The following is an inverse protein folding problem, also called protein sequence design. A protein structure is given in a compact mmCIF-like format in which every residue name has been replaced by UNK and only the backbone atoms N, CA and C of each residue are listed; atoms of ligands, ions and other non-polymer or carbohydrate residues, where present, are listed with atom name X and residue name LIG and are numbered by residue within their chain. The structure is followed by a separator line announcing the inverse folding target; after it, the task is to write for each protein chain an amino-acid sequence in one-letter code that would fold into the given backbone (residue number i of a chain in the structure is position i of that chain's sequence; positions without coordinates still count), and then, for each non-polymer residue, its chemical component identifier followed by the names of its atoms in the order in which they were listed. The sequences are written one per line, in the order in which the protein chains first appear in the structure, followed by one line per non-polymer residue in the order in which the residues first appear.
data_IF_641759526489
#
_entry.id   IF_641759526489
#
_cell.length_a   1.000
_cell.length_b   1.000
_cell.length_c   1.000
_cell.angle_alpha   90.00
_cell.angle_beta   90.00
_cell.angle_gamma   90.00
#
_symmetry.space_group_name_H-M   'P 1'
#
loop_
_entity.id
_entity.type
_entity.pdbx_description
1 polymer ?
#
# COMPACT_ATOMS: atom_id res chain seq x y z
N UNK A 1 -18.28 -23.43 -5.25
CA UNK A 1 -16.65 -23.70 -5.89
C UNK A 1 -15.69 -22.88 -6.22
N UNK A 2 -14.35 -23.21 -6.40
CA UNK A 2 -13.47 -22.12 -7.09
C UNK A 2 -12.75 -23.65 -7.81
N UNK A 3 -12.68 -22.70 -8.90
CA UNK A 3 -11.80 -23.79 -9.67
C UNK A 3 -10.05 -23.88 -9.42
N UNK A 4 -9.25 -24.61 -9.93
CA UNK A 4 -7.76 -24.28 -9.80
C UNK A 4 -7.07 -23.14 -10.36
N UNK A 5 -7.30 -22.96 -11.60
CA UNK A 5 -7.38 -21.83 -12.22
C UNK A 5 -7.81 -20.45 -12.17
N UNK A 6 -8.84 -20.57 -11.06
CA UNK A 6 -9.72 -19.31 -10.41
C UNK A 6 -8.52 -18.51 -9.16
N UNK A 7 -8.16 -20.13 -8.81
CA UNK A 7 -7.50 -19.75 -7.12
C UNK A 7 -6.09 -19.48 -7.98
N UNK A 8 -5.02 -19.60 -8.60
CA UNK A 8 -3.63 -19.67 -9.48
C UNK A 8 -4.06 -17.77 -9.95
N UNK A 9 -5.20 -17.26 -10.15
CA UNK A 9 -5.79 -16.17 -10.61
C UNK A 9 -5.75 -14.54 -9.43
N UNK A 10 -6.19 -15.51 -8.24
CA UNK A 10 -6.36 -14.66 -6.99
C UNK A 10 -4.91 -14.66 -6.39
N UNK A 11 -4.12 -15.63 -6.26
CA UNK A 11 -2.52 -15.82 -5.76
C UNK A 11 -1.67 -14.91 -6.91
N UNK A 12 -2.04 -14.70 -8.46
CA UNK A 12 -1.01 -14.01 -9.27
C UNK A 12 -1.03 -12.46 -8.81
N UNK A 13 -2.76 -12.21 -8.21
CA UNK A 13 -2.98 -10.75 -7.88
C UNK A 13 -2.64 -10.66 -6.75
N UNK A 14 -2.88 -11.33 -5.38
CA UNK A 14 -2.37 -11.08 -4.29
C UNK A 14 -0.79 -10.98 -4.29
N UNK A 15 -0.03 -11.72 -5.13
CA UNK A 15 1.24 -11.78 -5.44
C UNK A 15 2.05 -10.29 -5.74
N UNK A 16 1.15 -9.64 -6.71
CA UNK A 16 1.17 -8.48 -7.38
C UNK A 16 1.05 -6.93 -6.31
N UNK A 17 -0.03 -7.59 -5.44
CA UNK A 17 -0.59 -6.61 -4.67
C UNK A 17 0.94 -6.80 -3.41
N UNK A 18 1.57 -7.57 -3.57
CA UNK A 18 2.17 -8.21 -2.18
C UNK A 18 1.91 -7.73 -0.85
N UNK A 19 0.30 -8.10 -0.60
CA UNK A 19 -0.31 -8.00 0.89
C UNK A 19 -1.25 -9.20 0.62
N UNK A 20 -0.90 -10.05 1.59
CA UNK A 20 -1.95 -11.54 1.90
C UNK A 20 -3.27 -10.78 2.01
N UNK A 21 -3.64 -9.48 2.86
CA UNK A 21 -4.76 -9.07 3.28
C UNK A 21 -5.53 -8.85 2.30
N UNK A 22 -4.82 -8.35 1.06
CA UNK A 22 -5.78 -8.14 -0.21
C UNK A 22 -5.60 -9.03 -1.28
N UNK A 23 -4.95 -9.97 -0.85
CA UNK A 23 -5.74 -11.49 -1.15
C UNK A 23 -6.67 -11.82 -0.45
N UNK A 24 -6.48 -12.04 0.45
CA UNK A 24 -8.07 -13.08 1.55
C UNK A 24 -8.99 -12.29 1.32
N UNK A 25 -8.90 -10.44 1.54
CA UNK A 25 -10.63 -9.61 0.57
C UNK A 25 -10.85 -10.04 -0.63
N UNK A 26 -9.72 -10.12 -1.61
CA UNK A 26 -10.25 -10.89 -3.19
C UNK A 26 -10.72 -11.82 -3.30
N UNK A 27 -10.23 -12.72 -2.44
CA UNK A 27 -11.07 -14.13 -2.52
C UNK A 27 -12.53 -14.07 -1.84
N UNK A 28 -12.51 -13.40 -0.99
CA UNK A 28 -13.88 -12.74 -0.05
C UNK A 28 -14.67 -12.84 -1.10
N UNK A 29 -14.30 -11.21 -1.60
CA UNK A 29 -15.08 -10.69 -2.63
C UNK A 29 -15.57 -11.55 -3.88
N UNK A 30 -14.81 -12.36 -4.48
CA UNK A 30 -14.46 -13.02 -5.29
C UNK A 30 -15.64 -14.01 -5.31
N UNK A 31 -16.32 -14.56 -3.96
CA UNK A 31 -17.58 -15.76 -3.75
C UNK A 31 -18.37 -14.50 -3.37
N UNK A 32 -18.38 -13.56 -2.97
CA UNK A 32 -19.67 -12.75 -2.40
C UNK A 32 -20.45 -12.15 -3.97
N UNK A 33 -19.42 -12.07 -4.79
CA UNK A 33 -19.69 -11.81 -6.45
C UNK A 33 -20.50 -12.67 -7.04
N UNK A 34 -19.99 -13.89 -6.99
CA UNK A 34 -20.60 -15.43 -7.35
C UNK A 34 -21.96 -15.42 -6.85
N UNK A 35 -22.21 -15.41 -5.44
CA UNK A 35 -23.32 -15.83 -4.52
C UNK A 35 -24.65 -14.44 -4.87
N UNK A 36 -24.01 -13.03 -4.99
CA UNK A 36 -24.54 -11.62 -5.50
C UNK A 36 -25.58 -12.13 -7.35
N UNK A 37 -24.70 -13.17 -8.02
CA UNK A 37 -25.34 -13.38 -9.18
C UNK A 37 -25.98 -14.77 -8.91
N UNK A 38 -26.13 -15.41 -7.98
CA UNK A 38 -26.56 -16.45 -7.61
C UNK A 38 -26.02 -17.65 -8.46
N UNK A 39 -24.92 -18.29 -8.76
CA UNK A 39 -23.59 -18.77 -8.93
C UNK A 39 -23.12 -19.36 -7.83
N UNK A 40 -22.98 -20.83 -8.54
CA UNK A 40 -22.45 -21.94 -7.24
C UNK A 40 -21.32 -21.90 -7.58
N UNK A 41 -20.57 -21.51 -8.52
CA UNK A 41 -19.04 -21.33 -8.80
C UNK A 41 -18.46 -19.88 -9.14
N UNK A 42 -16.93 -19.45 -8.45
CA UNK A 42 -16.69 -18.39 -8.83
C UNK A 42 -16.23 -18.45 -10.46
N UNK A 43 -16.27 -17.49 -11.01
CA UNK A 43 -15.46 -17.21 -12.36
C UNK A 43 -14.57 -16.01 -12.47
N UNK A 44 -13.76 -16.08 -13.65
CA UNK A 44 -12.63 -15.32 -13.62
C UNK A 44 -13.14 -13.34 -13.62
N UNK A 45 -14.20 -13.19 -14.09
CA UNK A 45 -14.62 -11.94 -14.08
C UNK A 45 -15.11 -11.61 -12.38
N UNK A 46 -15.33 -12.13 -11.63
CA UNK A 46 -15.67 -12.00 -10.58
C UNK A 46 -14.43 -11.83 -9.56
N UNK A 47 -13.15 -12.12 -9.83
CA UNK A 47 -11.80 -12.19 -9.31
C UNK A 47 -11.30 -10.56 -9.65
N UNK A 48 -11.07 -10.17 -11.44
CA UNK A 48 -10.90 -9.03 -11.60
C UNK A 48 -11.25 -8.08 -11.50
N UNK A 49 -13.23 -7.97 -11.18
CA UNK A 49 -13.97 -7.03 -10.57
C UNK A 49 -13.83 -6.49 -9.66
N UNK A 50 -13.72 -7.82 -8.51
CA UNK A 50 -12.40 -7.50 -6.74
C UNK A 50 -11.94 -7.13 -6.71
N UNK A 51 -11.07 -7.51 -7.91
CA UNK A 51 -9.26 -6.92 -7.44
C UNK A 51 -9.12 -5.48 -7.34
N UNK A 52 -9.90 -4.39 -7.76
CA UNK A 52 -9.58 -2.97 -7.88
C UNK A 52 -10.28 -2.29 -6.43
N UNK A 53 -11.79 -3.43 -5.63
CA UNK A 53 -12.11 -2.76 -4.98
C UNK A 53 -11.30 -3.51 -3.78
N UNK A 54 -10.72 -3.96 -3.51
CA UNK A 54 -10.15 -5.11 -2.65
C UNK A 54 -8.43 -4.45 -1.86
N UNK A 55 -8.05 -3.79 -3.20
CA UNK A 55 -6.83 -3.02 -3.22
C UNK A 55 -6.40 -1.25 -2.65
N UNK A 56 -8.02 -0.95 -3.46
CA UNK A 56 -8.16 0.47 -2.68
C UNK A 56 -8.90 0.17 -1.52
N UNK A 57 -9.49 -0.44 -1.47
CA UNK A 57 -10.31 -0.53 0.57
C UNK A 57 -9.31 -0.62 1.52
N UNK A 58 -8.05 -1.56 1.20
CA UNK A 58 -7.02 -1.98 1.72
C UNK A 58 -5.81 -0.41 2.22
N UNK A 59 -5.75 0.31 1.10
CA UNK A 59 -5.13 1.02 0.97
C UNK A 59 -5.97 2.81 1.29
N UNK A 60 -7.06 2.74 1.52
CA UNK A 60 -8.21 3.60 1.99
C UNK A 60 -8.24 3.01 3.61
N UNK A 61 -8.17 2.12 3.89
CA UNK A 61 -8.44 1.45 5.48
C UNK A 61 -6.72 2.09 6.14
N UNK A 62 -5.64 1.77 5.48
CA UNK A 62 -4.09 1.79 5.92
C UNK A 62 -3.97 3.22 5.97
N UNK A 63 -4.78 4.39 4.81
CA UNK A 63 -4.24 5.78 4.85
C UNK A 63 -5.25 6.58 6.32
N UNK A 64 -6.37 5.70 6.77
CA UNK A 64 -7.39 6.12 7.92
C UNK A 64 -6.65 6.00 9.18
N UNK A 65 -5.76 5.15 9.47
CA UNK A 65 -5.02 5.12 10.63
C UNK A 65 -3.79 5.97 10.53
N UNK A 66 -3.28 6.64 9.61
CA UNK A 66 -2.52 7.84 9.96
C UNK A 66 -2.34 8.83 10.52
N UNK A 67 -1.58 9.38 11.13
CA UNK A 67 -1.59 11.15 11.56
C UNK A 67 -1.24 11.47 10.35
N UNK A 68 -1.79 13.27 10.74
CA UNK A 68 -1.45 13.89 9.84
C UNK A 68 0.44 14.45 9.23
N UNK A 69 0.81 14.09 10.06
CA UNK A 69 2.61 13.94 9.77
C UNK A 69 2.78 12.54 9.51
N UNK A 70 2.48 11.48 9.77
CA UNK A 70 2.75 9.85 8.78
C UNK A 70 2.53 10.13 7.32
N UNK A 71 1.21 11.16 7.43
CA UNK A 71 0.83 11.11 5.71
C UNK A 71 2.04 12.13 4.86
N UNK A 72 2.00 12.97 5.80
CA UNK A 72 3.41 13.69 5.16
C UNK A 72 4.38 13.14 4.74
N UNK A 73 4.63 12.51 5.53
CA UNK A 73 5.98 10.84 5.60
C UNK A 73 5.86 10.57 4.47
N UNK A 74 4.65 9.94 4.05
CA UNK A 74 4.33 8.72 3.04
C UNK A 74 4.36 9.76 1.39
N UNK A 75 3.92 10.92 1.49
CA UNK A 75 3.52 12.04 0.20
C UNK A 75 5.37 12.15 0.06
N UNK A 76 6.18 12.39 0.98
CA UNK A 76 7.51 13.03 0.94
C UNK A 76 8.01 11.90 0.29
N UNK A 77 8.01 10.28 0.94
CA UNK A 77 8.48 8.79 0.33
C UNK A 77 8.05 8.80 -1.41
N UNK A 78 6.84 8.96 -1.71
CA UNK A 78 6.06 9.33 -2.85
C UNK A 78 7.48 10.53 -3.97
N UNK A 79 6.98 11.45 -3.68
CA UNK A 79 8.11 12.31 -4.07
C UNK A 79 9.64 12.00 -4.66
N UNK A 80 10.03 11.19 -3.41
CA UNK A 80 11.29 11.64 -3.24
C UNK A 80 11.99 10.18 -4.33
N UNK A 81 11.13 9.31 -4.62
CA UNK A 81 11.12 8.43 -5.46
C UNK A 81 10.98 8.11 -6.67
N UNK A 82 10.12 9.15 -6.98
CA UNK A 82 9.84 9.83 -8.23
C UNK A 82 11.15 9.98 -8.71
N UNK A 83 12.05 11.37 -7.91
CA UNK A 83 12.99 11.81 -8.35
C UNK A 83 14.18 11.02 -8.73
N UNK A 84 14.38 10.17 -7.68
CA UNK A 84 15.66 9.36 -7.40
C UNK A 84 15.86 7.87 -8.48
N UNK A 85 14.61 7.67 -9.62
CA UNK A 85 14.64 6.51 -10.41
C UNK A 85 14.72 5.69 -10.03
N UNK A 86 14.02 5.17 -8.51
CA UNK A 86 13.58 3.35 -8.82
C UNK A 86 14.39 2.88 -7.07
N UNK A 87 14.95 3.85 -6.28
CA UNK A 87 15.02 3.20 -5.49
C UNK A 87 15.42 4.44 -4.12
N UNK A 88 14.56 4.52 -2.86
CA UNK A 88 14.67 5.60 -2.03
C UNK A 88 15.50 4.50 -0.82
N UNK A 89 16.01 4.96 -0.24
CA UNK A 89 17.49 4.84 0.84
C UNK A 89 16.73 5.45 2.16
N UNK A 90 16.61 4.69 3.41
CA UNK A 90 15.84 5.59 4.38
C UNK A 90 16.68 6.61 4.79
N UNK A 91 18.27 6.53 4.61
CA UNK A 91 18.99 7.31 4.91
C UNK A 91 18.77 8.72 4.32
N UNK A 92 18.50 8.56 2.53
CA UNK A 92 18.32 10.09 1.98
C UNK A 92 16.90 10.45 2.55
N UNK A 93 15.93 10.09 2.91
CA UNK A 93 15.27 10.35 3.27
C UNK A 93 14.93 10.99 4.76
N UNK A 94 15.81 10.32 5.47
CA UNK A 94 16.23 11.25 7.15
C UNK A 94 17.02 12.43 6.75
N UNK A 95 18.10 12.27 5.55
CA UNK A 95 18.66 13.45 5.19
C UNK A 95 17.64 14.83 4.91
N UNK A 96 17.01 14.33 4.01
CA UNK A 96 15.68 15.37 3.77
C UNK A 96 14.64 16.30 4.71
N UNK A 97 14.42 15.06 5.51
CA UNK A 97 13.52 15.53 6.93
C UNK A 97 14.26 16.16 7.75
N UNK A 98 15.33 15.90 7.72
CA UNK A 98 16.05 16.57 8.98
C UNK A 98 16.85 18.11 8.94
N UNK A 99 16.26 18.40 7.46
CA UNK A 99 16.47 19.91 6.53
C UNK A 99 15.10 20.54 6.81
N UNK A 100 14.08 19.97 7.22
CA UNK A 100 12.91 20.57 7.50
C UNK A 100 12.05 21.00 8.64
N UNK A 101 12.69 19.76 9.42
CA UNK A 101 12.08 19.29 10.56
C UNK A 101 13.02 18.65 11.91
N UNK A 102 13.34 19.06 13.20
CA UNK A 102 14.23 18.77 13.87
C UNK A 102 13.64 17.24 14.42
N UNK A 103 14.42 16.05 14.00
CA UNK A 103 13.33 14.88 14.48
C UNK A 103 14.39 13.66 14.80
N UNK A 104 14.91 13.07 15.96
CA UNK A 104 15.20 12.08 16.17
C UNK A 104 15.29 11.03 15.08
N UNK A 105 16.25 10.28 15.24
CA UNK A 105 16.62 9.67 14.19
C UNK A 105 15.61 8.28 14.77
N UNK A 106 15.31 7.66 16.22
CA UNK A 106 14.17 7.00 16.10
C UNK A 106 12.90 6.96 16.21
N UNK A 107 12.42 8.16 16.20
CA UNK A 107 11.25 8.50 16.04
C UNK A 107 10.84 8.38 14.48
N UNK A 108 12.07 9.06 13.67
CA UNK A 108 11.88 8.71 12.13
C UNK A 108 11.90 7.03 11.89
N UNK A 109 12.79 6.55 12.42
CA UNK A 109 12.12 4.66 12.24
C UNK A 109 11.15 4.35 12.44
N UNK A 110 10.75 4.76 13.54
CA UNK A 110 9.00 4.59 14.24
C UNK A 110 8.41 4.71 12.97
N UNK A 111 8.23 6.09 12.77
CA UNK A 111 7.35 6.64 11.57
C UNK A 111 7.29 5.59 10.41
N UNK A 112 8.37 5.69 10.37
CA UNK A 112 8.56 4.20 8.72
C UNK A 112 8.02 3.24 8.78
N UNK A 113 7.93 2.49 10.35
CA UNK A 113 7.47 1.43 10.89
C UNK A 113 5.99 1.49 10.64
N UNK A 114 5.68 2.26 11.16
CA UNK A 114 3.92 2.91 10.92
C UNK A 114 3.60 2.90 9.54
N UNK A 115 4.53 3.40 8.51
CA UNK A 115 3.96 3.10 7.00
C UNK A 115 4.03 1.99 6.57
N UNK A 116 4.85 1.29 6.94
CA UNK A 116 5.15 -0.49 6.41
C UNK A 116 4.22 -1.34 7.04
N UNK A 117 3.55 -0.94 8.49
CA UNK A 117 2.67 -2.38 9.18
C UNK A 117 1.60 -2.07 8.57
N UNK A 118 1.04 -1.24 8.12
CA UNK A 118 -0.26 -1.44 6.92
C UNK A 118 -0.16 -1.42 5.77
N UNK A 119 1.14 -1.68 5.35
CA UNK A 119 1.23 -1.95 3.88
C UNK A 119 1.61 -1.23 3.46
N UNK A 120 1.68 0.15 3.28
CA UNK A 120 1.69 1.13 2.21
C UNK A 120 3.16 1.57 1.79
N UNK A 121 4.24 0.98 2.43
CA UNK A 121 5.70 0.59 2.08
C UNK A 121 5.94 -0.76 2.35
N UNK A 122 7.51 -0.94 1.66
CA UNK A 122 8.28 -1.98 2.25
C UNK A 122 9.62 -1.72 2.97
N UNK A 123 10.14 -2.10 4.00
CA UNK A 123 11.29 -1.90 4.13
C UNK A 123 12.22 -2.78 3.87
N UNK A 124 13.37 -3.05 2.87
CA UNK A 124 14.10 -4.08 2.68
C UNK A 124 15.53 -3.71 2.60
N UNK A 125 16.30 -4.54 3.45
CA UNK A 125 17.75 -4.10 4.10
C UNK A 125 18.48 -4.71 2.78
N UNK A 126 18.75 -3.86 2.45
CA UNK A 126 19.72 -3.79 1.73
C UNK A 126 21.60 -3.77 2.60
N UNK A 127 22.45 -4.82 1.89
CA UNK A 127 23.78 -4.33 2.74
C UNK A 127 24.40 -3.69 1.30
N UNK A 128 24.84 -2.64 1.61
CA UNK A 128 25.44 -2.05 0.37
C UNK A 128 26.51 -0.57 1.46
N UNK A 129 27.84 -0.86 1.86
CA UNK A 129 28.44 0.16 2.91
C UNK A 129 28.55 0.11 3.98
N UNK A 130 27.04 -0.64 4.40
CA UNK A 130 26.14 0.05 5.76
C UNK A 130 25.10 -1.08 5.70
N UNK A 131 24.71 -1.30 6.62
CA UNK A 131 22.85 -1.62 6.89
C UNK A 131 22.33 0.00 6.23
N UNK A 132 21.63 -0.57 5.57
CA UNK A 132 20.28 0.65 5.04
C UNK A 132 19.31 0.40 4.68
N UNK A 133 17.95 0.41 5.11
CA UNK A 133 16.76 0.34 4.14
C UNK A 133 16.39 0.62 2.95
N UNK A 134 16.04 0.23 2.11
CA UNK A 134 15.36 0.38 0.86
C UNK A 134 13.92 0.66 0.83
N UNK A 135 13.49 1.71 0.44
CA UNK A 135 12.12 1.66 1.05
C UNK A 135 11.07 1.59 -0.30
N UNK A 136 10.77 0.64 -0.57
CA UNK A 136 9.79 0.26 -1.67
C UNK A 136 8.04 0.87 -1.33
N UNK A 137 7.81 0.95 -2.47
CA UNK A 137 6.13 1.57 -2.32
C UNK A 137 5.38 0.99 -2.69
N UNK A 138 4.13 0.55 -2.19
CA UNK A 138 3.30 -0.44 -3.06
C UNK A 138 1.93 0.14 -3.74
N UNK A 139 2.02 1.70 -3.25
CA UNK A 139 0.57 2.00 -4.38
C UNK A 139 1.77 2.65 -4.95
N UNK A 140 1.31 3.94 -6.15
CA UNK A 140 1.64 4.92 -6.48
C UNK A 140 1.27 6.37 -6.03
N UNK A 141 1.59 6.98 -6.49
CA UNK A 141 1.82 8.59 -6.08
C UNK A 141 0.29 8.80 -6.22
N UNK A 142 -0.34 9.02 -7.22
CA UNK A 142 -2.34 9.58 -7.65
C UNK A 142 -2.93 8.66 -6.64
N UNK A 143 -2.62 7.41 -6.49
CA UNK A 143 -3.74 6.54 -5.67
C UNK A 143 -3.65 6.59 -4.48
N UNK A 144 -2.31 7.12 -3.89
CA UNK A 144 -2.55 7.85 -2.33
C UNK A 144 -2.85 9.14 -2.08
N UNK A 145 -2.51 9.95 -3.27
CA UNK A 145 -3.49 11.52 -3.00
C UNK A 145 -4.25 11.49 -3.50
N UNK A 146 -5.09 10.64 -3.86
CA UNK A 146 -6.17 10.03 -4.67
C UNK A 146 -7.50 10.03 -3.34
N UNK A 147 -7.08 9.44 -2.88
CA UNK A 147 -7.71 8.93 -1.53
C UNK A 147 -7.80 10.26 -0.21
N UNK A 148 -6.30 10.38 -0.04
CA UNK A 148 -6.44 12.07 0.89
C UNK A 148 -6.81 13.21 0.32
N UNK A 149 -7.14 13.48 -0.90
CA UNK A 149 -7.40 14.74 -1.31
C UNK A 149 -9.11 14.56 -0.89
N UNK A 150 -9.73 13.34 -1.04
CA UNK A 150 -11.45 13.20 -0.67
C UNK A 150 -11.45 13.07 0.59
N UNK A 151 -10.67 12.47 1.50
CA UNK A 151 -10.79 12.33 2.80
C UNK A 151 -10.69 13.92 3.51
N UNK A 152 -10.29 14.85 3.03
CA UNK A 152 -9.98 16.07 3.35
C UNK A 152 -11.32 16.97 2.65
N UNK A 153 -12.03 16.56 1.51
CA UNK A 153 -13.17 17.33 1.04
C UNK A 153 -14.42 16.58 1.72
N UNK A 154 -14.52 15.78 2.82
CA UNK A 154 -15.63 15.29 3.52
C UNK A 154 -15.78 16.36 5.14
N UNK A 155 -14.54 16.97 5.16
CA UNK A 155 -14.87 17.96 6.67
C UNK A 155 -15.14 19.89 6.45
N UNK A 156 -15.76 19.41 4.83
CA UNK A 156 -16.22 20.62 4.56
C UNK A 156 -17.74 20.75 3.69
N UNK A 157 -18.55 19.67 4.08
CA UNK A 157 -19.83 19.36 4.05
C UNK A 157 -21.05 19.33 5.13
#
# INVERSE_FOLDING_TARGET
MISSGVLDLIVRKTEKAGDLRVGLDLLKRSVLRAEQEMRGSVLREDVILAYGDARLLHLKKALQGLSGEERAILLQVHQLAERGGGGLISGDLYGHLIEEEEIAYWIFMERLENLADPGLIDLRVRQAKGRTDVIVQRYSREEVEGICNRESGVLTA
#
